data_IF_598955638681
#
_entry.id   IF_598955638681
#
_cell.length_a   1.000
_cell.length_b   1.000
_cell.length_c   1.000
_cell.angle_alpha   90.00
_cell.angle_beta   90.00
_cell.angle_gamma   90.00
#
_symmetry.space_group_name_H-M   'P 1'
#
loop_
_entity.id
_entity.type
_entity.pdbx_description
1 polymer ?
2 polymer ?
3 non-polymer ?
4 water ?
#
# COMPACT_ATOMS: atom_id res chain seq x y z
N UNK A 1 20.50 6.33 -11.48
CA UNK A 1 19.96 5.02 -11.21
C UNK A 1 18.84 5.05 -10.20
N UNK A 2 18.21 3.89 -10.07
CA UNK A 2 17.08 3.74 -9.17
C UNK A 2 17.42 3.91 -7.67
N UNK A 3 18.71 3.96 -7.32
CA UNK A 3 19.06 4.34 -5.96
C UNK A 3 18.49 5.73 -5.62
N UNK A 4 18.21 6.56 -6.64
CA UNK A 4 17.68 7.90 -6.42
C UNK A 4 16.22 7.91 -5.95
N UNK A 5 15.50 6.82 -6.17
CA UNK A 5 14.05 6.83 -5.92
C UNK A 5 13.74 7.22 -4.49
N UNK A 6 12.67 8.00 -4.27
CA UNK A 6 12.26 8.35 -2.91
C UNK A 6 11.82 7.15 -2.09
N UNK A 7 11.44 6.07 -2.77
CA UNK A 7 10.99 4.84 -2.09
C UNK A 7 12.02 4.30 -1.10
N UNK A 8 13.30 4.58 -1.35
CA UNK A 8 14.36 4.14 -0.45
C UNK A 8 14.31 4.80 0.90
N UNK A 9 13.67 5.96 1.01
CA UNK A 9 13.40 6.60 2.30
C UNK A 9 12.01 6.20 2.74
N UNK A 10 11.92 5.25 3.66
CA UNK A 10 10.65 4.71 4.06
C UNK A 10 9.70 5.78 4.60
N UNK A 11 10.24 6.89 5.13
CA UNK A 11 9.38 7.95 5.62
C UNK A 11 8.58 8.64 4.52
N UNK A 12 8.95 8.48 3.25
CA UNK A 12 8.14 9.12 2.21
C UNK A 12 6.81 8.40 1.98
N UNK A 13 6.67 7.14 2.42
CA UNK A 13 5.45 6.37 2.17
C UNK A 13 4.85 5.64 3.36
N UNK A 14 5.62 5.42 4.44
CA UNK A 14 5.10 4.66 5.58
C UNK A 14 4.47 5.62 6.55
N UNK A 15 3.15 5.60 6.62
CA UNK A 15 2.45 6.49 7.49
C UNK A 15 1.94 5.78 8.76
N UNK A 16 2.76 4.80 9.23
CA UNK A 16 2.63 4.20 10.58
C UNK A 16 1.30 3.48 10.82
N UNK A 17 0.59 3.86 11.88
CA UNK A 17 -0.65 3.21 12.25
C UNK A 17 -1.90 3.92 11.73
N UNK A 18 -1.71 4.86 10.80
CA UNK A 18 -2.82 5.61 10.19
C UNK A 18 -3.87 4.66 9.70
N UNK A 19 -5.11 5.06 9.97
CA UNK A 19 -6.26 4.27 9.59
C UNK A 19 -6.69 4.54 8.14
N UNK A 20 -7.71 3.82 7.68
CA UNK A 20 -8.18 3.97 6.33
C UNK A 20 -8.61 5.39 6.01
N UNK A 21 -9.34 5.99 6.93
CA UNK A 21 -9.80 7.32 6.71
C UNK A 21 -8.67 8.32 6.56
N UNK A 22 -7.68 8.21 7.44
CA UNK A 22 -6.53 9.08 7.32
C UNK A 22 -5.81 8.85 5.98
N UNK A 23 -5.62 7.59 5.59
CA UNK A 23 -5.04 7.28 4.28
C UNK A 23 -5.77 7.94 3.14
N UNK A 24 -7.10 7.88 3.18
CA UNK A 24 -7.85 8.50 2.13
C UNK A 24 -7.66 10.03 2.15
N UNK A 25 -7.58 10.66 3.34
CA UNK A 25 -7.35 12.11 3.40
C UNK A 25 -6.07 12.55 2.65
N UNK A 26 -5.04 11.81 2.92
CA UNK A 26 -3.67 12.05 2.48
C UNK A 26 -3.58 11.96 0.96
N UNK A 27 -4.37 11.10 0.35
CA UNK A 27 -4.24 10.81 -1.09
C UNK A 27 -5.20 11.64 -1.93
N UNK A 28 -6.03 12.44 -1.29
CA UNK A 28 -7.02 13.20 -2.05
C UNK A 28 -6.38 14.15 -3.05
N UNK A 29 -6.87 14.10 -4.28
CA UNK A 29 -6.40 14.92 -5.38
C UNK A 29 -5.04 14.53 -5.95
N UNK A 30 -4.41 13.48 -5.43
CA UNK A 30 -3.09 13.05 -5.91
C UNK A 30 -3.18 12.27 -7.23
N UNK A 31 -2.13 12.38 -8.02
CA UNK A 31 -2.05 11.68 -9.30
C UNK A 31 -2.05 10.15 -9.15
N UNK A 32 -2.47 9.47 -10.21
CA UNK A 32 -2.52 8.04 -10.21
C UNK A 32 -1.14 7.47 -9.92
N UNK A 33 -1.08 6.41 -9.10
CA UNK A 33 0.17 5.80 -8.69
C UNK A 33 0.74 6.42 -7.42
N UNK A 34 0.11 7.44 -6.85
CA UNK A 34 0.53 7.92 -5.53
C UNK A 34 0.05 6.90 -4.50
N UNK A 35 0.90 6.60 -3.53
CA UNK A 35 0.58 5.52 -2.60
C UNK A 35 1.18 5.76 -1.22
N UNK A 36 0.71 4.94 -0.30
CA UNK A 36 1.23 4.89 1.04
C UNK A 36 1.07 3.48 1.59
N UNK A 37 1.78 3.19 2.68
CA UNK A 37 1.61 1.94 3.44
C UNK A 37 1.30 2.34 4.89
N UNK A 38 0.56 1.45 5.56
CA UNK A 38 0.15 1.64 6.94
C UNK A 38 -0.23 0.34 7.61
N UNK A 39 -0.43 0.35 8.93
CA UNK A 39 -1.07 -0.77 9.57
C UNK A 39 -2.53 -0.92 9.10
N UNK A 40 -2.98 -2.15 9.02
CA UNK A 40 -4.38 -2.45 8.79
C UNK A 40 -5.14 -2.48 10.08
N UNK A 41 -6.44 -2.19 9.98
CA UNK A 41 -7.37 -2.43 11.05
C UNK A 41 -7.38 -3.90 11.45
N UNK A 42 -7.05 -4.75 10.49
CA UNK A 42 -6.88 -6.18 10.76
C UNK A 42 -5.53 -6.33 11.48
N UNK A 43 -5.60 -6.52 12.79
CA UNK A 43 -4.43 -6.35 13.62
C UNK A 43 -3.35 -7.34 13.26
N UNK A 44 -2.15 -6.82 13.12
CA UNK A 44 -0.98 -7.59 12.67
C UNK A 44 -0.74 -7.56 11.17
N UNK A 45 -1.71 -7.16 10.36
CA UNK A 45 -1.48 -6.98 8.92
C UNK A 45 -1.16 -5.48 8.71
N UNK A 46 -0.75 -5.09 7.52
CA UNK A 46 -0.53 -3.74 6.94
C UNK A 46 -1.51 -3.56 5.77
N UNK A 47 -1.50 -2.37 5.15
CA UNK A 47 -2.33 -2.08 3.98
C UNK A 47 -1.58 -1.10 3.11
N UNK A 48 -1.77 -1.26 1.80
CA UNK A 48 -1.35 -0.29 0.81
C UNK A 48 -2.56 0.44 0.29
N UNK A 49 -2.48 1.77 0.29
CA UNK A 49 -3.52 2.60 -0.31
C UNK A 49 -2.89 3.28 -1.51
N UNK A 50 -3.52 3.17 -2.67
CA UNK A 50 -2.92 3.65 -3.92
C UNK A 50 -4.00 4.28 -4.79
N UNK A 51 -3.67 5.35 -5.49
CA UNK A 51 -4.63 6.00 -6.37
C UNK A 51 -4.58 5.33 -7.75
N UNK A 52 -5.74 4.87 -8.21
CA UNK A 52 -5.89 4.23 -9.49
C UNK A 52 -7.09 4.85 -10.18
N UNK A 53 -6.95 5.35 -11.41
CA UNK A 53 -8.11 5.97 -12.07
C UNK A 53 -8.79 6.97 -11.20
N UNK A 54 -8.00 7.75 -10.47
CA UNK A 54 -8.56 8.83 -9.65
C UNK A 54 -9.26 8.41 -8.37
N UNK A 55 -9.16 7.16 -7.97
CA UNK A 55 -9.83 6.67 -6.76
C UNK A 55 -8.83 5.94 -5.87
N UNK A 56 -9.00 6.04 -4.56
CA UNK A 56 -8.12 5.35 -3.64
C UNK A 56 -8.56 3.91 -3.48
N UNK A 57 -7.63 2.98 -3.73
CA UNK A 57 -7.83 1.55 -3.56
C UNK A 57 -7.01 1.06 -2.40
N UNK A 58 -7.56 0.14 -1.61
CA UNK A 58 -6.89 -0.40 -0.41
C UNK A 58 -6.69 -1.87 -0.56
N UNK A 59 -5.47 -2.29 -0.29
CA UNK A 59 -5.05 -3.69 -0.44
C UNK A 59 -4.42 -4.15 0.85
N UNK A 60 -4.85 -5.26 1.42
CA UNK A 60 -4.19 -5.79 2.61
C UNK A 60 -2.81 -6.36 2.28
N UNK A 61 -1.86 -6.14 3.19
CA UNK A 61 -0.53 -6.76 3.13
C UNK A 61 -0.42 -7.83 4.21
N UNK A 62 -0.36 -9.08 3.75
CA UNK A 62 -0.18 -10.23 4.61
C UNK A 62 1.21 -10.23 5.24
N UNK A 63 1.30 -10.78 6.46
CA UNK A 63 2.57 -11.00 7.14
C UNK A 63 2.63 -12.51 7.40
N UNK A 64 3.47 -13.21 6.62
CA UNK A 64 3.58 -14.69 6.68
C UNK A 64 4.98 -15.13 7.00
N UNK A 65 5.17 -16.42 7.22
CA UNK A 65 6.52 -16.91 7.53
C UNK A 65 7.54 -16.70 6.42
N UNK A 66 7.05 -16.53 5.18
CA UNK A 66 7.95 -16.35 4.07
C UNK A 66 8.04 -14.87 3.68
N UNK A 67 7.31 -14.00 4.38
CA UNK A 67 7.38 -12.60 4.06
C UNK A 67 6.05 -11.93 3.95
N UNK A 68 6.14 -10.66 3.63
CA UNK A 68 5.00 -9.80 3.36
C UNK A 68 4.57 -9.90 1.89
N UNK A 69 3.29 -9.74 1.61
CA UNK A 69 2.82 -9.67 0.26
C UNK A 69 1.33 -9.49 0.18
N UNK A 70 0.83 -9.41 -1.04
CA UNK A 70 -0.59 -9.19 -1.24
C UNK A 70 -1.39 -10.49 -1.38
N UNK A 71 -0.74 -11.58 -1.75
CA UNK A 71 -1.43 -12.84 -2.02
C UNK A 71 -0.38 -13.89 -2.28
N UNK A 72 -0.74 -15.14 -2.07
CA UNK A 72 0.10 -16.23 -2.53
C UNK A 72 0.06 -16.27 -4.07
N UNK A 73 1.17 -16.64 -4.73
CA UNK A 73 2.47 -17.06 -4.16
C UNK A 73 3.47 -15.88 -4.13
N UNK A 74 3.00 -14.72 -3.71
CA UNK A 74 3.80 -13.52 -3.69
C UNK A 74 4.01 -12.99 -2.28
N UNK A 75 3.81 -13.81 -1.25
CA UNK A 75 4.07 -13.35 0.12
C UNK A 75 5.54 -13.62 0.42
N UNK A 76 6.39 -12.82 -0.24
CA UNK A 76 7.80 -13.16 -0.42
C UNK A 76 8.76 -12.16 0.20
N UNK A 77 8.27 -10.99 0.60
CA UNK A 77 9.16 -9.86 0.82
C UNK A 77 9.54 -9.74 2.29
N UNK A 78 10.82 -9.52 2.56
CA UNK A 78 11.28 -9.60 3.95
C UNK A 78 10.92 -8.38 4.77
N UNK A 79 10.50 -7.30 4.12
CA UNK A 79 10.13 -6.07 4.78
C UNK A 79 9.15 -5.33 3.89
N UNK A 80 8.50 -4.35 4.49
CA UNK A 80 7.67 -3.43 3.71
C UNK A 80 8.47 -2.69 2.65
N UNK A 81 9.69 -2.27 2.96
CA UNK A 81 10.40 -1.58 1.95
C UNK A 81 10.78 -2.51 0.76
N UNK A 82 11.08 -3.79 1.01
CA UNK A 82 11.32 -4.67 -0.11
C UNK A 82 10.07 -4.84 -0.94
N UNK A 83 8.90 -4.92 -0.31
CA UNK A 83 7.64 -4.97 -1.03
C UNK A 83 7.46 -3.73 -1.91
N UNK A 84 7.65 -2.56 -1.32
CA UNK A 84 7.46 -1.31 -2.02
C UNK A 84 8.44 -1.19 -3.18
N UNK A 85 9.71 -1.49 -2.97
CA UNK A 85 10.67 -1.43 -4.04
C UNK A 85 10.28 -2.39 -5.17
N UNK A 86 9.77 -3.57 -4.84
CA UNK A 86 9.38 -4.50 -5.90
C UNK A 86 8.25 -3.91 -6.75
N UNK A 87 7.21 -3.39 -6.10
CA UNK A 87 6.05 -2.88 -6.80
C UNK A 87 6.23 -1.49 -7.37
N UNK A 88 7.35 -0.83 -7.10
CA UNK A 88 7.70 0.36 -7.86
C UNK A 88 7.95 0.03 -9.31
N UNK A 89 8.31 -1.23 -9.62
CA UNK A 89 8.53 -1.65 -11.00
C UNK A 89 7.68 -2.85 -11.37
N UNK A 90 6.59 -3.11 -10.64
CA UNK A 90 5.71 -4.22 -10.97
C UNK A 90 4.30 -3.72 -10.85
N UNK A 91 3.56 -3.69 -11.94
CA UNK A 91 2.18 -3.30 -11.86
C UNK A 91 1.38 -4.23 -10.97
N UNK A 92 0.45 -3.70 -10.19
CA UNK A 92 -0.45 -4.50 -9.38
C UNK A 92 -1.47 -5.25 -10.22
N UNK A 93 -1.47 -5.09 -11.53
CA UNK A 93 -2.38 -5.80 -12.42
C UNK A 93 -2.16 -7.28 -12.32
N UNK A 94 -0.99 -7.74 -11.92
CA UNK A 94 -0.84 -9.19 -11.81
C UNK A 94 -1.69 -9.73 -10.69
N UNK A 95 -2.17 -8.89 -9.76
CA UNK A 95 -3.08 -9.30 -8.72
C UNK A 95 -4.54 -9.03 -8.97
N UNK A 96 -4.84 -7.96 -9.70
CA UNK A 96 -6.23 -7.57 -9.93
C UNK A 96 -6.24 -6.68 -11.17
N UNK A 97 -7.06 -7.06 -12.15
CA UNK A 97 -7.12 -6.35 -13.42
C UNK A 97 -7.47 -4.86 -13.26
N UNK A 98 -8.08 -4.48 -12.13
CA UNK A 98 -8.44 -3.10 -11.84
C UNK A 98 -7.38 -2.29 -11.09
N UNK A 99 -6.20 -2.84 -10.91
CA UNK A 99 -5.11 -2.18 -10.21
C UNK A 99 -3.89 -2.04 -11.12
N UNK A 100 -4.10 -1.53 -12.33
CA UNK A 100 -3.01 -1.48 -13.29
C UNK A 100 -2.17 -0.20 -13.13
N UNK A 101 -1.44 -0.17 -12.00
CA UNK A 101 -0.50 0.88 -11.65
C UNK A 101 0.65 0.25 -10.92
N UNK A 102 1.79 0.97 -10.96
CA UNK A 102 2.88 0.68 -10.04
C UNK A 102 2.71 1.54 -8.77
N UNK A 103 3.51 1.22 -7.74
CA UNK A 103 3.64 2.07 -6.56
C UNK A 103 4.64 3.17 -6.94
N UNK A 104 4.13 4.16 -7.66
CA UNK A 104 4.97 5.10 -8.40
C UNK A 104 5.48 6.24 -7.53
N UNK A 105 4.60 6.84 -6.73
CA UNK A 105 4.88 8.13 -6.10
C UNK A 105 4.54 8.05 -4.62
N UNK A 106 5.56 7.96 -3.76
CA UNK A 106 5.27 7.98 -2.31
C UNK A 106 4.51 9.25 -1.96
N UNK A 107 3.54 9.13 -1.07
CA UNK A 107 2.67 10.26 -0.77
C UNK A 107 3.44 11.51 -0.29
N UNK A 108 4.54 11.32 0.44
CA UNK A 108 5.31 12.46 0.95
C UNK A 108 6.61 12.67 0.20
N UNK A 109 6.79 12.14 -1.00
CA UNK A 109 7.99 12.43 -1.80
C UNK A 109 8.10 13.88 -2.18
N UNK B 2 -13.48 -3.93 3.83
CA UNK B 2 -13.45 -4.20 2.38
C UNK B 2 -12.15 -3.81 1.65
N UNK B 3 -11.41 -4.83 1.23
CA UNK B 3 -10.12 -4.64 0.57
C UNK B 3 -10.24 -5.22 -0.84
N UNK B 4 -9.38 -4.81 -1.76
CA UNK B 4 -9.33 -5.41 -3.06
C UNK B 4 -8.99 -6.89 -3.01
N UNK B 5 -9.62 -7.69 -3.86
CA UNK B 5 -9.26 -9.10 -3.98
C UNK B 5 -7.95 -9.13 -4.74
N UNK B 6 -6.93 -9.81 -4.24
CA UNK B 6 -5.62 -9.81 -4.87
C UNK B 6 -5.13 -11.14 -5.42
N UNK B 7 -6.04 -12.07 -5.48
CA UNK B 7 -5.61 -13.38 -5.90
C UNK B 7 -5.32 -13.46 -7.41
X LIG C 1 6.39 -19.34 -1.26
X LIG C 1 6.86 -19.51 0.07
X LIG C 1 4.96 -18.73 -1.36
X LIG C 1 4.12 -19.35 -0.41
X LIG C 1 4.93 -17.22 -1.14
X LIG C 1 3.62 -16.70 -1.09
#
# INVERSE_FOLDING_TARGET
GSEDLPHHDEKTWNVGSSNRNKAENLLRGKRDGTFLVRESSKQGCYACSVVVDGEVKHCVINKTATGYGFAEPYNLYSSLKELVLHYQHTSLVQHNDSLNVTLAYPVYA
SDYMNMTP
GOL C1 O1 C2 O2 C3 O3
#
